data_IF_157431510188
#
_entry.id   IF_157431510188
#
_cell.length_a   1.000
_cell.length_b   1.000
_cell.length_c   1.000
_cell.angle_alpha   90.00
_cell.angle_beta   90.00
_cell.angle_gamma   90.00
#
_symmetry.space_group_name_H-M   'P 1'
#
loop_
_entity.id
_entity.type
_entity.pdbx_description
1 polymer ?
#
# COMPACT_ATOMS: atom_id res chain seq x y z
N UNK A 1 2.52 -27.88 2.24
CA UNK A 1 3.15 -26.62 1.98
C UNK A 1 1.53 -26.05 1.83
N UNK A 2 1.25 -24.85 2.80
CA UNK A 2 0.26 -23.60 2.96
C UNK A 2 -0.31 -22.81 1.60
N UNK A 3 -0.87 -23.30 0.72
CA UNK A 3 -0.97 -22.37 -0.81
C UNK A 3 -2.05 -21.56 -0.07
N UNK A 4 -1.83 -19.98 -0.13
CA UNK A 4 -2.80 -18.76 0.45
C UNK A 4 -3.32 -18.87 -0.43
N UNK A 5 -3.18 -19.05 -1.83
CA UNK A 5 -4.16 -18.62 -3.31
C UNK A 5 -5.50 -19.68 -3.41
N UNK A 6 -5.27 -20.08 -2.47
CA UNK A 6 -6.13 -21.23 -2.77
C UNK A 6 -7.15 -21.62 -1.59
N UNK A 7 -6.60 -20.60 -0.35
CA UNK A 7 -7.23 -20.74 0.66
C UNK A 7 -8.61 -19.71 0.37
N UNK A 8 -9.58 -20.45 1.82
CA UNK A 8 -10.71 -19.46 2.17
C UNK A 8 -11.18 -19.76 3.07
N UNK A 9 -12.01 -18.33 3.43
CA UNK A 9 -12.76 -18.54 5.25
C UNK A 9 -14.51 -18.56 4.45
N UNK A 10 -15.07 -19.23 5.58
CA UNK A 10 -16.51 -18.49 5.21
C UNK A 10 -16.90 -18.59 6.92
N UNK A 11 -18.40 -17.27 7.00
CA UNK A 11 -19.14 -17.14 7.93
C UNK A 11 -20.17 -18.50 8.33
N UNK A 12 -20.13 -18.78 9.52
CA UNK A 12 -20.92 -20.15 9.61
C UNK A 12 -22.42 -20.20 8.90
N UNK A 13 -22.76 -18.87 8.20
CA UNK A 13 -24.06 -19.03 7.74
C UNK A 13 -23.72 -19.10 6.20
N UNK A 14 -22.67 -19.19 5.84
CA UNK A 14 -21.79 -19.15 4.55
C UNK A 14 -22.32 -18.07 3.55
N UNK A 15 -22.58 -17.27 4.04
CA UNK A 15 -23.25 -15.67 3.41
C UNK A 15 -21.92 -15.03 2.72
N UNK A 16 -20.61 -14.85 3.56
CA UNK A 16 -19.52 -14.29 3.31
C UNK A 16 -18.26 -15.41 3.08
N UNK A 17 -17.36 -14.36 2.66
CA UNK A 17 -16.26 -15.53 1.84
C UNK A 17 -15.16 -14.79 2.25
N UNK A 18 -13.90 -14.82 2.69
CA UNK A 18 -12.24 -14.04 2.50
C UNK A 18 -11.80 -15.11 1.24
N UNK A 19 -11.26 -14.30 0.77
CA UNK A 19 -10.46 -15.11 0.03
C UNK A 19 -9.29 -13.87 -0.77
N UNK A 20 -8.07 -14.43 -1.25
CA UNK A 20 -7.32 -14.12 -1.95
C UNK A 20 -7.74 -13.75 -3.45
N UNK A 21 -7.63 -12.44 -3.77
CA UNK A 21 -7.33 -12.05 -5.38
C UNK A 21 -6.82 -10.83 -5.45
N UNK A 22 -7.20 -10.55 -6.86
CA UNK A 22 -6.21 -9.52 -7.60
C UNK A 22 -6.70 -7.84 -6.41
N UNK A 23 -5.75 -7.13 -6.88
CA UNK A 23 -6.34 -5.40 -6.31
C UNK A 23 -5.40 -4.16 -7.19
N UNK A 24 -6.56 -3.21 -6.86
CA UNK A 24 -5.64 -1.86 -7.91
C UNK A 24 -4.84 -1.57 -6.90
N UNK A 25 -3.93 -0.85 -7.07
CA UNK A 25 -2.93 0.30 -6.81
C UNK A 25 -3.86 1.54 -5.93
N UNK A 26 -5.18 2.00 -6.64
CA UNK A 26 -5.65 2.97 -5.69
C UNK A 26 -6.49 2.28 -5.03
N UNK A 27 -6.76 0.78 -5.12
CA UNK A 27 -7.38 0.61 -3.71
C UNK A 27 -5.92 0.02 -2.56
N UNK A 28 -5.15 -0.49 -3.16
CA UNK A 28 -3.97 -0.57 -2.01
C UNK A 28 -3.81 0.82 -1.80
N UNK A 29 -3.83 1.91 -2.03
CA UNK A 29 -3.38 3.04 -1.35
C UNK A 29 -4.77 3.94 -0.53
N UNK A 30 -5.89 3.26 -1.14
CA UNK A 30 -7.24 3.99 -0.03
C UNK A 30 -6.62 3.41 1.46
N UNK A 31 -6.44 2.39 1.28
CA UNK A 31 -5.78 1.94 3.09
C UNK A 31 -4.31 2.64 3.35
N UNK A 32 -3.34 3.72 2.76
CA UNK A 32 -2.22 4.24 3.23
C UNK A 32 -2.77 5.63 3.92
N UNK A 33 -2.23 5.25 5.26
CA UNK A 33 -2.55 7.12 5.97
C UNK A 33 -2.15 7.60 5.85
N UNK A 34 -1.94 8.36 4.42
CA UNK A 34 -1.65 9.51 3.75
C UNK A 34 -1.99 10.12 2.26
N UNK A 35 -2.58 11.05 2.37
CA UNK A 35 -2.89 12.01 1.47
C UNK A 35 -1.68 12.32 0.39
N UNK A 36 -1.51 11.89 -0.73
CA UNK A 36 -0.61 11.99 -1.95
C UNK A 36 -0.82 13.30 -2.75
N UNK A 37 -0.27 14.36 -2.81
CA UNK A 37 -0.32 15.14 -3.42
C UNK A 37 0.68 15.43 -4.85
N UNK A 38 0.38 15.05 -5.74
CA UNK A 38 0.94 14.70 -6.45
C UNK A 38 1.10 15.57 -7.92
N UNK A 39 2.09 16.37 -8.40
CA UNK A 39 2.00 17.37 -9.52
C UNK A 39 2.62 16.55 -10.46
N UNK A 40 3.34 15.57 -10.30
CA UNK A 40 4.32 14.79 -11.68
C UNK A 40 3.33 13.66 -12.10
N UNK A 41 2.69 14.03 -13.57
CA UNK A 41 1.95 13.14 -14.53
C UNK A 41 2.57 11.93 -14.55
N UNK A 42 4.27 11.51 -14.58
CA UNK A 42 4.71 10.06 -14.60
C UNK A 42 4.55 9.27 -13.34
N UNK A 43 4.97 10.23 -11.99
CA UNK A 43 4.59 9.32 -10.99
C UNK A 43 2.93 9.40 -11.12
N UNK A 44 2.44 10.26 -10.78
CA UNK A 44 0.78 10.07 -10.59
C UNK A 44 0.38 9.27 -11.33
N UNK A 45 0.87 8.23 -13.01
CA UNK A 45 0.40 7.55 -13.39
C UNK A 45 0.64 6.33 -12.95
N UNK A 46 2.17 6.28 -12.38
CA UNK A 46 3.03 5.23 -11.77
C UNK A 46 2.47 4.41 -10.25
N UNK A 47 1.86 5.70 -9.51
CA UNK A 47 1.24 5.27 -7.91
C UNK A 47 -0.43 4.75 -8.56
N UNK A 48 -0.96 5.40 -9.18
CA UNK A 48 -2.25 5.20 -10.05
C UNK A 48 -3.30 6.13 -9.73
N UNK A 49 -3.07 7.10 -9.17
CA UNK A 49 -3.12 8.26 -8.62
C UNK A 49 -3.79 9.38 -9.72
N UNK A 50 -4.50 10.65 -9.55
CA UNK A 50 -4.65 11.80 -10.60
C UNK A 50 -4.03 12.78 -9.85
N UNK A 51 -3.46 13.01 -11.15
CA UNK A 51 -2.18 13.98 -10.89
C UNK A 51 -2.80 15.68 -10.59
N UNK A 52 -2.56 16.47 -9.32
CA UNK A 52 -2.97 17.67 -8.76
C UNK A 52 -2.35 18.90 -9.76
N UNK A 53 -3.11 19.46 -10.41
CA UNK A 53 -3.09 20.73 -11.41
C UNK A 53 -2.17 21.67 -10.13
N UNK A 54 -1.27 22.24 -11.05
CA UNK A 54 -0.42 23.16 -9.97
C UNK A 54 -0.87 24.24 -9.28
N UNK A 55 -1.90 24.76 -10.08
CA UNK A 55 -2.79 25.77 -9.37
C UNK A 55 -3.40 25.08 -8.32
N UNK A 56 -3.95 24.21 -7.73
CA UNK A 56 -4.26 23.45 -6.78
C UNK A 56 -3.38 23.50 -5.62
N UNK A 57 -2.02 22.71 -6.17
CA UNK A 57 -0.80 23.02 -5.18
C UNK A 57 -0.74 24.29 -4.91
N UNK A 58 -0.29 24.97 -5.54
CA UNK A 58 -0.27 26.46 -5.03
C UNK A 58 -1.09 26.89 -4.19
N UNK A 59 -2.36 26.82 -4.36
CA UNK A 59 -3.68 27.07 -3.39
C UNK A 59 -3.78 26.60 -2.08
N UNK A 60 -3.04 25.58 -1.81
CA UNK A 60 -2.64 24.82 -0.73
C UNK A 60 -1.92 24.71 0.21
N UNK A 61 -0.46 25.58 -0.41
CA UNK A 61 0.73 25.94 0.05
C UNK A 61 0.38 26.67 1.12
N UNK A 62 -0.57 27.28 2.05
CA UNK A 62 -0.73 28.09 2.80
C UNK A 62 -0.93 27.30 4.11
N UNK A 63 -1.59 26.11 3.34
CA UNK A 63 -2.22 24.91 4.34
C UNK A 63 -1.61 24.12 4.95
N UNK A 64 -0.78 23.58 4.07
CA UNK A 64 0.52 22.78 4.23
C UNK A 64 1.79 23.50 4.94
N UNK A 65 2.05 24.33 4.78
CA UNK A 65 3.11 25.55 5.66
C UNK A 65 2.13 25.80 7.27
N UNK A 66 0.75 25.46 7.27
CA UNK A 66 0.28 25.31 8.67
C UNK A 66 0.39 24.65 9.42
N UNK A 67 0.65 23.27 8.99
CA UNK A 67 0.76 22.05 9.58
C UNK A 67 2.15 21.79 10.41
N UNK A 68 2.18 21.03 11.15
CA UNK A 68 3.60 20.24 11.65
C UNK A 68 4.69 20.25 10.79
N UNK A 69 5.67 20.25 10.78
CA UNK A 69 6.63 19.94 9.93
C UNK A 69 6.64 18.33 9.50
N UNK A 70 6.37 17.91 10.88
CA UNK A 70 6.68 15.84 10.57
C UNK A 70 5.12 15.61 10.02
N UNK A 71 4.25 16.38 9.61
CA UNK A 71 2.82 15.56 8.96
C UNK A 71 2.95 16.43 7.24
N UNK A 72 4.12 16.79 6.91
CA UNK A 72 4.27 16.93 5.81
C UNK A 72 5.18 16.49 5.09
N UNK A 73 5.73 15.64 4.19
CA UNK A 73 6.76 14.93 3.55
C UNK A 73 6.67 15.94 1.70
N UNK A 74 8.12 15.56 1.09
CA UNK A 74 8.18 16.17 0.18
C UNK A 74 8.72 14.42 -0.36
N UNK A 75 7.74 14.61 -1.91
CA UNK A 75 8.04 13.48 -3.00
C UNK A 75 8.74 13.90 -3.34
N UNK A 76 10.11 13.28 -3.91
CA UNK A 76 10.87 13.06 -5.16
C UNK A 76 11.13 12.22 -5.50
N UNK A 77 11.35 12.43 -7.43
CA UNK A 77 11.29 11.29 -8.55
C UNK A 77 12.58 11.52 -8.95
N UNK A 78 13.43 10.50 -9.24
CA UNK A 78 14.19 9.89 -9.99
C UNK A 78 14.00 9.26 -11.23
N UNK A 79 14.53 9.83 -12.27
CA UNK A 79 14.34 9.01 -13.61
C UNK A 79 15.14 7.93 -13.59
N UNK A 80 15.94 7.36 -12.67
CA UNK A 80 17.03 6.53 -12.87
C UNK A 80 16.61 5.67 -11.42
N UNK A 81 16.75 4.17 -11.54
CA UNK A 81 16.60 3.73 -10.52
C UNK A 81 17.87 3.70 -9.88
N UNK A 82 17.92 4.51 -8.11
CA UNK A 82 18.81 3.85 -7.27
C UNK A 82 19.65 2.35 -7.23
N UNK A 83 20.65 1.99 -7.14
CA UNK A 83 21.15 0.60 -6.49
C UNK A 83 20.39 -0.32 -6.23
N UNK A 84 19.12 0.14 -4.97
CA UNK A 84 18.65 -0.80 -4.23
C UNK A 84 17.15 -0.92 -5.06
N UNK A 85 17.14 0.06 -6.12
CA UNK A 85 15.92 -0.01 -7.64
C UNK A 85 14.60 1.20 -6.65
N UNK A 86 15.03 2.03 -5.89
CA UNK A 86 14.12 3.08 -5.98
C UNK A 86 13.95 3.96 -6.44
N UNK A 87 12.74 4.55 -7.08
CA UNK A 87 13.07 6.10 -7.68
C UNK A 87 12.13 7.33 -7.26
N UNK A 88 10.90 6.57 -6.74
CA UNK A 88 10.48 7.57 -5.65
C UNK A 88 11.16 7.65 -4.16
N UNK A 89 11.40 9.16 -3.42
CA UNK A 89 11.66 9.20 -2.62
C UNK A 89 11.00 10.15 -1.47
N UNK A 90 11.25 9.63 -0.27
CA UNK A 90 10.36 10.58 0.83
C UNK A 90 11.26 11.66 1.78
N UNK A 91 10.95 12.93 1.92
CA UNK A 91 12.19 13.67 2.77
C UNK A 91 11.59 14.77 3.65
N UNK A 92 11.93 14.65 4.46
CA UNK A 92 11.45 16.42 5.18
C UNK A 92 11.27 17.27 4.13
N UNK A 93 10.29 18.26 4.52
CA UNK A 93 9.86 19.51 3.13
C UNK A 93 11.09 20.19 2.96
N UNK A 94 12.16 20.66 3.32
CA UNK A 94 12.97 21.40 3.41
C UNK A 94 14.31 20.40 2.53
N UNK A 95 14.53 19.49 2.74
CA UNK A 95 15.28 18.21 2.72
C UNK A 95 15.50 17.40 1.41
N UNK A 96 16.74 17.70 0.90
CA UNK A 96 16.82 16.65 -0.61
C UNK A 96 16.76 15.13 0.15
N UNK A 97 16.49 14.11 -0.31
CA UNK A 97 16.29 13.03 0.05
C UNK A 97 17.39 12.52 -0.13
N UNK A 98 18.48 11.41 1.29
CA UNK A 98 19.19 10.63 0.88
C UNK A 98 19.16 9.57 0.21
N UNK A 99 19.94 9.46 -1.22
CA UNK A 99 19.87 8.54 -2.32
C UNK A 99 20.98 7.30 -2.39
N UNK A 100 21.79 7.39 -1.23
CA UNK A 100 23.03 6.78 -1.52
C UNK A 100 24.26 7.68 -1.72
N UNK A 101 24.77 6.58 -2.13
CA UNK A 101 26.50 6.66 -3.26
C UNK A 101 26.08 6.95 -4.28
N UNK A 102 25.22 7.48 -4.89
CA UNK A 102 24.94 7.50 -6.69
C UNK A 102 24.23 9.27 -6.65
N UNK A 103 25.17 9.94 -7.20
CA UNK A 103 24.13 11.10 -7.77
C UNK A 103 23.15 11.22 -8.61
N UNK A 104 22.23 12.22 -8.15
CA UNK A 104 21.23 11.96 -9.37
C UNK A 104 20.47 13.18 -10.09
N UNK A 105 21.43 14.10 -11.23
CA UNK A 105 21.28 15.38 -12.11
C UNK A 105 19.63 15.23 -12.27
N UNK A 106 18.94 14.19 -12.25
CA UNK A 106 17.60 13.92 -13.02
C UNK A 106 15.94 13.95 -11.40
N UNK A 107 16.93 14.02 -10.61
CA UNK A 107 15.90 14.03 -9.24
C UNK A 107 15.06 15.43 -9.27
N UNK A 108 13.81 14.89 -9.55
CA UNK A 108 12.85 16.54 -9.35
C UNK A 108 12.03 16.21 -8.02
N UNK A 109 11.78 17.66 -7.64
CA UNK A 109 10.44 17.74 -7.09
C UNK A 109 8.95 17.05 -7.51
N UNK A 110 8.38 16.23 -6.58
CA UNK A 110 6.88 15.43 -7.69
C UNK A 110 5.44 15.88 -6.92
N UNK A 111 6.14 16.39 -5.26
CA UNK A 111 4.68 16.77 -4.64
C UNK A 111 4.96 16.39 -2.82
N UNK A 112 3.56 16.45 -2.64
CA UNK A 112 3.81 16.18 -1.08
C UNK A 112 2.68 14.94 -0.87
N UNK A 113 3.41 14.38 0.22
CA UNK A 113 2.62 13.69 1.40
C UNK A 113 2.30 14.35 2.75
N UNK A 114 0.93 13.86 3.06
CA UNK A 114 0.31 14.79 4.33
C UNK A 114 -0.38 14.06 4.82
N UNK A 115 0.11 13.47 6.31
CA UNK A 115 -0.26 12.29 6.91
C UNK A 115 -0.10 12.53 8.50
N UNK A 116 -1.06 12.59 9.39
CA UNK A 116 -0.51 12.88 10.86
C UNK A 116 0.70 11.59 11.20
N UNK A 117 1.44 12.13 11.75
CA UNK A 117 2.51 11.37 12.12
C UNK A 117 2.48 10.20 12.91
N UNK A 118 1.92 10.15 14.00
CA UNK A 118 1.88 9.46 14.59
C UNK A 118 0.80 7.60 14.07
N UNK A 119 -0.28 8.48 13.25
CA UNK A 119 -0.55 6.93 12.51
C UNK A 119 0.23 6.69 11.76
N UNK A 120 0.90 7.83 10.73
CA UNK A 120 1.94 6.92 10.01
C UNK A 120 3.13 6.15 10.09
N UNK A 121 4.08 6.47 11.42
CA UNK A 121 4.71 6.02 12.20
C UNK A 121 4.11 4.54 12.55
N UNK A 122 3.33 4.41 12.97
CA UNK A 122 2.45 2.94 13.22
C UNK A 122 2.35 2.25 12.08
N UNK A 123 1.73 2.43 11.42
CA UNK A 123 1.57 1.81 9.75
C UNK A 123 3.00 1.55 9.21
N UNK A 124 4.26 2.38 9.55
CA UNK A 124 5.61 2.17 9.09
C UNK A 124 6.12 0.64 10.26
N UNK A 125 6.04 0.88 11.52
CA UNK A 125 5.99 0.01 12.24
C UNK A 125 5.59 -1.62 11.78
N UNK A 126 3.97 -1.45 12.09
CA UNK A 126 2.99 -2.29 11.34
C UNK A 126 3.96 -3.38 10.33
N UNK A 127 3.95 -2.87 8.99
CA UNK A 127 4.34 -3.43 7.63
C UNK A 127 5.76 -3.68 7.25
N UNK A 128 6.72 -2.62 8.14
CA UNK A 128 8.68 -2.83 8.08
C UNK A 128 8.88 -3.01 9.01
N UNK A 129 8.65 -2.85 10.34
CA UNK A 129 8.98 -2.97 11.59
C UNK A 129 10.78 -1.71 11.52
N UNK A 130 10.31 -0.91 11.05
CA UNK A 130 11.30 0.04 11.70
C UNK A 130 11.38 1.92 11.67
N UNK A 131 11.57 1.85 12.22
CA UNK A 131 11.90 3.73 12.60
C UNK A 131 12.55 4.40 11.91
N UNK A 132 13.06 4.41 10.59
CA UNK A 132 13.11 5.04 9.31
C UNK A 132 12.07 5.16 8.21
N UNK A 133 11.15 6.31 8.59
CA UNK A 133 10.07 6.46 8.28
C UNK A 133 10.14 6.35 6.50
N UNK A 134 11.41 7.70 6.74
CA UNK A 134 11.46 7.66 5.26
C UNK A 134 11.87 7.00 4.18
N UNK A 135 12.83 5.81 4.43
CA UNK A 135 13.28 4.59 3.78
C UNK A 135 12.05 3.82 3.66
N UNK A 136 11.65 3.55 4.51
CA UNK A 136 10.01 3.14 4.37
C UNK A 136 9.32 3.38 3.55
N UNK A 137 8.82 4.45 3.58
CA UNK A 137 7.58 5.17 2.45
C UNK A 137 8.39 5.28 0.81
N UNK A 138 9.91 5.63 0.36
CA UNK A 138 10.63 4.82 -0.57
C UNK A 138 10.22 4.10 -0.81
N UNK A 139 10.65 2.80 -0.32
CA UNK A 139 10.49 1.45 -0.85
C UNK A 139 9.12 1.34 -0.84
N UNK A 140 8.37 1.46 0.17
CA UNK A 140 6.81 1.12 -0.27
C UNK A 140 6.74 1.80 -1.78
N UNK A 141 6.57 2.95 -2.20
CA UNK A 141 6.08 3.70 -3.12
C UNK A 141 6.28 3.50 -4.59
N UNK A 142 8.21 3.13 -4.06
CA UNK A 142 8.79 3.19 -5.51
C UNK A 142 8.67 1.26 -5.99
N UNK A 143 8.55 0.38 -4.64
CA UNK A 143 8.76 -1.21 -5.12
C UNK A 143 7.31 -1.77 -4.71
N UNK A 144 6.93 -1.71 -3.28
CA UNK A 144 5.92 -2.64 -2.76
C UNK A 144 4.68 -1.94 -3.13
N UNK A 145 4.47 -1.18 -3.91
CA UNK A 145 3.26 -0.85 -4.31
C UNK A 145 2.79 -1.22 -5.76
N UNK A 146 4.09 -1.05 -6.50
CA UNK A 146 4.01 -1.71 -7.93
C UNK A 146 3.73 -3.12 -7.67
N UNK A 147 4.13 -3.77 -6.54
CA UNK A 147 4.03 -5.31 -6.75
C UNK A 147 2.66 -5.71 -5.81
N UNK A 148 2.08 -5.17 -5.40
CA UNK A 148 0.77 -5.00 -4.91
C UNK A 148 -0.51 -5.54 -5.35
N UNK A 149 -0.33 -6.65 -5.79
CA UNK A 149 -1.58 -7.25 -7.19
C UNK A 149 -2.22 -7.97 -6.66
N UNK A 150 -2.07 -8.38 -5.46
CA UNK A 150 -3.30 -9.18 -4.15
C UNK A 150 -4.06 -8.47 -2.90
N UNK A 151 -4.94 -8.96 -2.65
CA UNK A 151 -5.60 -8.26 -1.51
C UNK A 151 -6.92 -10.02 -0.73
N UNK A 152 -6.51 -9.90 0.17
CA UNK A 152 -7.57 -10.92 0.59
C UNK A 152 -8.60 -9.77 0.85
N UNK A 153 -9.58 -10.27 0.03
CA UNK A 153 -11.35 -9.93 0.01
C UNK A 153 -12.66 -10.55 0.84
N UNK A 154 -13.31 -9.37 1.32
CA UNK A 154 -14.60 -9.69 2.08
C UNK A 154 -15.28 -10.05 0.67
N UNK A 155 -16.24 -11.50 0.35
CA UNK A 155 -17.07 -11.26 -0.64
C UNK A 155 -18.84 -11.55 0.00
N UNK A 156 -19.25 -11.78 -0.55
CA UNK A 156 -20.74 -11.78 -0.44
C UNK A 156 -21.28 -13.42 -1.16
N UNK A 157 -21.03 -14.29 -0.66
CA UNK A 157 -21.15 -15.14 -1.49
C UNK A 157 -22.35 -15.14 -2.38
N UNK A 158 -23.50 -14.76 -2.08
CA UNK A 158 -24.99 -15.17 -3.39
C UNK A 158 -24.69 -13.75 -4.40
N UNK A 159 -23.74 -12.81 -3.85
CA UNK A 159 -23.75 -11.47 -5.01
C UNK A 159 -22.59 -11.29 -6.10
N UNK A 160 -21.40 -12.24 -5.11
CA UNK A 160 -20.05 -12.03 -5.27
C UNK A 160 -19.71 -10.58 -5.14
N UNK A 161 -20.46 -9.49 -4.54
CA UNK A 161 -19.82 -8.06 -4.28
C UNK A 161 -18.74 -8.24 -3.28
N UNK A 162 -17.80 -7.70 -3.63
CA UNK A 162 -16.88 -7.74 -2.77
C UNK A 162 -16.78 -6.28 -1.88
N UNK A 163 -16.76 -6.63 -0.47
CA UNK A 163 -17.49 -5.57 0.73
C UNK A 163 -15.87 -5.13 1.41
N UNK A 164 -15.45 -5.69 1.43
CA UNK A 164 -14.03 -5.31 2.39
C UNK A 164 -12.77 -5.91 1.50
N UNK A 165 -11.57 -5.11 1.37
CA UNK A 165 -10.31 -5.27 1.01
C UNK A 165 -9.02 -4.98 1.90
N UNK A 166 -7.94 -6.07 2.04
CA UNK A 166 -6.81 -6.10 3.19
C UNK A 166 -5.70 -6.13 2.01
N UNK A 167 -4.79 -5.53 1.65
CA UNK A 167 -3.81 -5.89 0.67
C UNK A 167 -2.97 -6.51 1.04
N UNK A 168 -2.29 -7.69 0.38
CA UNK A 168 -0.96 -8.63 0.65
C UNK A 168 -0.13 -7.23 0.81
N UNK A 169 0.72 -7.40 1.57
CA UNK A 169 2.18 -6.45 1.90
C UNK A 169 3.26 -7.24 2.02
N UNK A 170 4.41 -7.25 1.34
CA UNK A 170 5.80 -7.70 1.30
C UNK A 170 5.09 -9.10 1.49
N UNK A 171 4.63 -9.90 0.11
CA UNK A 171 4.49 -11.28 0.18
C UNK A 171 3.86 -11.86 1.09
N UNK A 172 3.39 -11.01 2.24
CA UNK A 172 2.63 -11.83 3.22
C UNK A 172 1.72 -12.10 3.12
N UNK A 173 0.83 -13.00 2.45
CA UNK A 173 -0.77 -13.20 2.43
C UNK A 173 -1.77 -13.04 3.99
N UNK A 174 -0.52 -14.13 5.12
CA UNK A 174 -1.16 -14.40 6.22
C UNK A 174 -1.45 -13.31 7.43
N UNK A 175 -0.37 -12.15 7.30
CA UNK A 175 -0.79 -10.47 7.50
C UNK A 175 -2.10 -10.18 7.08
N UNK A 176 -2.73 -10.15 6.04
CA UNK A 176 -3.39 -9.70 5.29
C UNK A 176 -5.00 -10.27 5.83
N UNK A 177 -4.59 -11.59 5.83
CA UNK A 177 -5.98 -12.80 6.28
C UNK A 177 -6.05 -12.61 8.26
N UNK A 178 -4.68 -11.75 9.15
CA UNK A 178 -5.14 -11.94 10.42
C UNK A 178 -6.11 -10.61 10.42
N UNK A 179 -5.51 -9.48 9.59
CA UNK A 179 -6.00 -8.09 9.89
C UNK A 179 -7.42 -8.29 9.55
N UNK A 180 -7.64 -9.15 8.34
CA UNK A 180 -9.27 -9.42 7.90
C UNK A 180 -10.04 -10.10 8.82
N UNK A 181 -9.22 -11.02 9.43
CA UNK A 181 -10.01 -11.81 10.41
C UNK A 181 -10.46 -10.67 12.10
N UNK A 182 -9.38 -10.09 12.05
CA UNK A 182 -9.49 -9.24 13.15
C UNK A 182 -10.68 -8.41 13.02
N UNK A 183 -11.15 -7.89 11.85
CA UNK A 183 -11.92 -6.90 11.74
C UNK A 183 -13.44 -7.52 11.45
N UNK A 184 -13.62 -8.75 10.83
CA UNK A 184 -14.46 -9.30 10.60
C UNK A 184 -14.63 -11.08 11.47
N UNK A 185 -14.76 -10.70 12.77
CA UNK A 185 -14.43 -12.19 13.66
C UNK A 185 -15.38 -13.31 13.60
N UNK A 186 -16.46 -12.65 12.38
CA UNK A 186 -17.47 -14.08 12.66
C UNK A 186 -16.80 -15.11 11.33
N UNK A 187 -16.29 -14.82 10.50
CA UNK A 187 -15.28 -15.05 9.10
C UNK A 187 -14.17 -16.15 10.37
N UNK A 188 -14.67 -17.64 10.15
CA UNK A 188 -13.34 -17.70 10.62
C UNK A 188 -12.87 -19.57 9.98
N UNK A 189 -11.95 -19.96 10.28
CA UNK A 189 -11.59 -21.82 10.06
C UNK A 189 -13.18 -22.36 10.66
N UNK A 190 -14.03 -22.79 9.94
CA UNK A 190 -14.51 -24.40 10.18
C UNK A 190 -13.48 -25.46 9.62
N UNK A 191 -13.69 -26.42 10.28
CA UNK A 191 -12.85 -27.84 9.86
C UNK A 191 -13.20 -28.11 8.00
N UNK A 192 -14.64 -27.81 8.00
CA UNK A 192 -15.13 -28.23 6.71
C UNK A 192 -14.56 -27.54 5.15
N UNK A 193 -14.23 -26.59 5.84
CA UNK A 193 -13.16 -25.30 4.80
C UNK A 193 -12.09 -25.40 4.50
N UNK A 194 -11.41 -26.79 4.71
CA UNK A 194 -9.94 -26.99 4.19
C UNK A 194 -10.79 -28.12 3.18
N UNK A 195 -11.46 -28.34 2.23
CA UNK A 195 -11.28 -28.85 0.59
C UNK A 195 -10.01 -29.30 0.91
N UNK A 196 -9.24 -30.12 1.27
CA UNK A 196 -8.25 -30.74 0.50
C UNK A 196 -8.34 -31.75 -0.81
N UNK A 197 -8.08 -30.99 -1.60
CA UNK A 197 -8.47 -31.00 -3.37
C UNK A 197 -6.59 -31.59 -3.65
N UNK A 198 -6.32 -33.18 -3.24
CA UNK A 198 -4.98 -33.90 -3.59
C UNK A 198 -5.79 -33.48 -5.19
N UNK A 199 -4.71 -32.72 -6.18
CA UNK A 199 -4.48 -32.76 -7.36
C UNK A 199 -3.95 -34.20 -7.77
N UNK A 200 -5.13 -34.87 -8.20
CA UNK A 200 -3.84 -36.26 -9.23
C UNK A 200 -3.59 -35.18 -10.07
N UNK A 201 -2.07 -35.72 -10.24
CA UNK A 201 -1.24 -35.41 -11.23
C UNK A 201 -2.17 -35.95 -12.36
N UNK A 202 -2.49 -34.85 -13.72
CA UNK A 202 -2.82 -35.41 -14.70
C UNK A 202 -1.97 -35.81 -15.56
N UNK A 203 -2.44 -36.90 -16.51
CA UNK A 203 -2.27 -37.90 -17.62
C UNK A 203 -2.54 -37.24 -18.58
#
# INVERSE_FOLDING_TARGET
MFDPNRFQLFDAARTLTLTIGPVSRSDVLADFPAELIVSDDVLAARLGVEPVPPSVITARIPELKALDEESVRRLWVNPVPTSDGRTVFVSPVDALPDTGDAADWGLRSAGFLVSDPAVLGDWVEENYASDDIAAALSHFLSIDLLRSESAVRLTETATGNVLALWPVRNDNPLKAFARATESYPEVRYDDEDFEFRLIEPGH
#
